data_IF_607906670721
#
_entry.id   IF_607906670721
#
_cell.length_a   1.000
_cell.length_b   1.000
_cell.length_c   1.000
_cell.angle_alpha   90.00
_cell.angle_beta   90.00
_cell.angle_gamma   90.00
#
_symmetry.space_group_name_H-M   'P 1'
#
loop_
_entity.id
_entity.type
_entity.pdbx_description
1 polymer ?
#
# COMPACT_ATOMS: atom_id res chain seq x y z
N UNK A 1 11.84 18.11 36.16
CA UNK A 1 11.18 16.96 34.98
C UNK A 1 11.67 17.47 33.51
N UNK A 2 12.59 16.88 33.27
CA UNK A 2 13.37 17.49 31.84
C UNK A 2 12.15 17.69 30.62
N UNK A 3 11.87 18.44 29.62
CA UNK A 3 11.45 18.65 28.72
C UNK A 3 11.62 17.12 27.70
N UNK A 4 12.63 16.45 27.58
CA UNK A 4 14.13 15.60 26.92
C UNK A 4 12.90 14.26 26.70
N UNK A 5 11.76 13.92 28.03
CA UNK A 5 11.15 12.90 28.05
C UNK A 5 9.76 12.60 27.14
N UNK A 6 9.55 13.37 26.80
CA UNK A 6 8.25 13.53 25.50
C UNK A 6 8.78 13.46 24.34
N UNK A 7 9.72 13.48 24.25
CA UNK A 7 10.72 13.43 22.60
C UNK A 7 10.71 11.88 22.47
N UNK A 8 10.10 11.01 23.50
CA UNK A 8 10.94 9.21 22.84
C UNK A 8 9.26 9.50 21.95
N UNK A 9 9.96 9.25 20.41
CA UNK A 9 9.24 8.68 19.37
C UNK A 9 8.37 7.51 20.05
N UNK A 10 6.97 7.19 20.41
CA UNK A 10 6.63 6.04 20.38
C UNK A 10 6.42 5.27 19.66
N UNK A 11 6.90 5.66 18.62
CA UNK A 11 7.04 4.25 16.99
C UNK A 11 8.72 3.79 16.84
N UNK A 12 9.34 3.36 18.39
CA UNK A 12 11.13 3.29 17.74
C UNK A 12 11.17 2.47 16.80
N UNK A 13 10.46 2.05 16.13
CA UNK A 13 10.87 0.51 15.31
C UNK A 13 9.89 0.97 13.49
N UNK A 14 10.42 2.03 12.59
CA UNK A 14 9.63 2.49 11.51
C UNK A 14 10.03 1.64 10.59
N UNK A 15 11.13 0.76 10.69
CA UNK A 15 11.69 -0.34 9.44
C UNK A 15 10.59 -1.50 9.27
N UNK A 16 9.68 -1.61 10.28
CA UNK A 16 8.23 -2.03 10.43
C UNK A 16 7.82 -2.66 8.95
N UNK A 17 7.48 -1.57 9.09
CA UNK A 17 6.98 -0.56 7.47
C UNK A 17 7.17 -0.76 6.54
N UNK A 18 8.05 -0.52 5.99
CA UNK A 18 9.01 -0.91 4.92
C UNK A 18 8.95 -2.26 4.63
N UNK A 19 9.55 -3.07 5.42
CA UNK A 19 9.77 -4.81 5.34
C UNK A 19 7.67 -5.10 5.09
N UNK A 20 6.93 -4.58 5.76
CA UNK A 20 5.68 -5.46 5.67
C UNK A 20 5.39 -5.20 4.13
N UNK A 21 5.88 -3.84 4.14
CA UNK A 21 5.15 -3.39 2.45
C UNK A 21 5.76 -4.32 0.97
N UNK A 22 7.32 -4.47 1.44
CA UNK A 22 8.36 -5.17 0.71
C UNK A 22 7.76 -6.70 0.85
N UNK A 23 7.62 -7.27 1.92
CA UNK A 23 7.13 -8.61 1.81
C UNK A 23 5.38 -8.85 1.18
N UNK A 24 4.51 -7.65 1.24
CA UNK A 24 3.18 -7.69 0.60
C UNK A 24 3.74 -7.62 -0.76
N UNK A 25 4.17 -6.71 -1.36
CA UNK A 25 4.19 -6.32 -2.73
C UNK A 25 5.29 -7.74 -3.12
N UNK A 26 6.32 -8.36 -2.82
CA UNK A 26 6.90 -10.11 -3.20
C UNK A 26 5.70 -11.08 -3.47
N UNK A 27 4.83 -10.63 -2.50
CA UNK A 27 3.77 -11.91 -2.38
C UNK A 27 2.60 -11.70 -3.68
N UNK A 28 2.58 -10.54 -3.43
CA UNK A 28 1.71 -10.24 -5.03
C UNK A 28 2.00 -10.30 -5.66
N UNK A 29 3.15 -10.17 -6.21
CA UNK A 29 4.36 -10.12 -7.38
C UNK A 29 4.07 -12.04 -7.67
N UNK A 30 4.61 -12.49 -6.90
CA UNK A 30 4.55 -14.08 -6.62
C UNK A 30 3.05 -14.55 -7.15
N UNK A 31 1.96 -14.30 -6.12
CA UNK A 31 0.96 -14.45 -6.63
C UNK A 31 0.39 -14.36 -7.93
N UNK A 32 0.49 -12.97 -8.71
CA UNK A 32 0.05 -12.80 -10.21
C UNK A 32 1.53 -13.30 -10.77
N UNK A 33 2.48 -13.87 -10.79
CA UNK A 33 3.05 -14.63 -11.95
C UNK A 33 1.85 -16.05 -11.74
N UNK A 34 1.97 -16.95 -10.74
CA UNK A 34 1.02 -17.82 -10.92
C UNK A 34 -0.62 -17.75 -11.46
N UNK A 35 -1.07 -16.65 -10.97
CA UNK A 35 -2.34 -16.45 -11.77
C UNK A 35 -2.29 -16.10 -12.92
N UNK A 36 -1.47 -15.56 -13.86
CA UNK A 36 -0.97 -15.61 -15.45
C UNK A 36 -0.36 -16.53 -15.99
N UNK A 37 0.37 -17.13 -15.31
CA UNK A 37 0.49 -18.57 -15.61
C UNK A 37 -0.79 -19.36 -16.07
N UNK A 38 -1.66 -19.54 -14.99
CA UNK A 38 -2.69 -20.73 -14.65
C UNK A 38 -3.52 -19.71 -15.60
N UNK A 39 -3.95 -18.58 -16.26
CA UNK A 39 -5.06 -18.00 -17.07
C UNK A 39 -4.62 -18.08 -18.22
N UNK A 40 -3.49 -17.98 -18.54
CA UNK A 40 -2.52 -18.68 -20.13
C UNK A 40 -2.68 -20.30 -20.35
N UNK A 41 -2.41 -20.98 -19.60
CA UNK A 41 -3.02 -22.45 -19.64
C UNK A 41 -4.11 -22.92 -19.57
N UNK A 42 -4.96 -21.97 -19.19
CA UNK A 42 -6.74 -22.04 -18.76
C UNK A 42 -6.86 -22.31 -20.27
N UNK A 43 -6.29 -20.75 -20.91
CA UNK A 43 -6.92 -20.38 -22.13
C UNK A 43 -6.34 -21.34 -22.98
N UNK A 44 -5.18 -21.78 -23.01
CA UNK A 44 -4.89 -23.31 -23.96
C UNK A 44 -5.43 -23.82 -23.82
N UNK A 45 -5.96 -24.58 -23.22
CA UNK A 45 -6.93 -25.70 -23.19
C UNK A 45 -6.40 -26.98 -21.92
N UNK A 46 -5.68 -26.12 -20.90
CA UNK A 46 -5.13 -27.28 -20.06
C UNK A 46 -5.75 -26.95 -18.96
N UNK A 47 -7.04 -26.86 -18.79
CA UNK A 47 -7.45 -26.34 -17.77
C UNK A 47 -7.35 -25.60 -16.46
N UNK A 48 -8.12 -25.08 -15.62
CA UNK A 48 -7.35 -24.68 -14.54
C UNK A 48 -6.42 -25.17 -13.28
N UNK A 49 -5.65 -24.80 -13.26
CA UNK A 49 -4.13 -25.78 -12.72
C UNK A 49 -3.54 -24.97 -11.48
N UNK A 50 -3.43 -25.30 -10.61
CA UNK A 50 -2.95 -24.19 -9.44
C UNK A 50 -1.62 -25.02 -8.79
N UNK A 51 -0.68 -24.32 -8.47
CA UNK A 51 0.50 -25.04 -7.79
C UNK A 51 0.23 -24.99 -6.45
N UNK A 52 0.42 -26.82 -6.09
CA UNK A 52 -0.08 -27.24 -4.13
C UNK A 52 2.01 -26.41 -3.17
N UNK A 53 1.27 -26.28 -2.27
CA UNK A 53 2.45 -25.76 -1.40
C UNK A 53 3.66 -25.10 -1.72
N UNK A 54 4.76 -25.56 -1.73
CA UNK A 54 6.25 -25.00 -1.75
C UNK A 54 6.35 -24.86 -3.13
N UNK A 55 5.54 -25.48 -4.16
CA UNK A 55 5.44 -25.14 -5.75
C UNK A 55 5.44 -24.07 -5.96
N UNK A 56 4.42 -23.15 -4.90
CA UNK A 56 4.03 -22.00 -5.74
C UNK A 56 5.04 -20.96 -5.70
N UNK A 57 6.08 -20.77 -4.32
CA UNK A 57 7.28 -20.46 -4.57
C UNK A 57 8.61 -20.64 -5.50
N UNK A 58 8.89 -21.98 -5.34
CA UNK A 58 10.05 -22.70 -6.44
C UNK A 58 9.80 -22.81 -7.79
N UNK A 59 8.65 -22.39 -7.89
CA UNK A 59 8.08 -22.45 -9.40
C UNK A 59 8.36 -21.26 -10.39
N UNK A 60 8.01 -20.24 -9.56
CA UNK A 60 7.76 -18.74 -9.76
C UNK A 60 9.27 -18.47 -11.26
N UNK A 61 10.54 -19.16 -11.10
CA UNK A 61 11.49 -18.74 -11.45
C UNK A 61 11.61 -19.50 -12.72
N UNK A 62 11.34 -20.16 -12.74
CA UNK A 62 10.79 -21.12 -14.21
C UNK A 62 10.04 -21.10 -14.87
N UNK A 63 8.29 -20.08 -14.37
CA UNK A 63 7.63 -19.90 -15.10
C UNK A 63 8.12 -18.60 -16.10
N UNK A 64 8.63 -18.00 -15.16
CA UNK A 64 9.33 -16.76 -15.84
C UNK A 64 10.76 -17.04 -17.11
N UNK A 65 11.47 -17.89 -16.63
CA UNK A 65 12.19 -18.77 -17.48
C UNK A 65 11.03 -19.94 -18.80
N UNK A 66 9.78 -19.18 -18.51
CA UNK A 66 8.91 -19.48 -20.15
C UNK A 66 8.79 -21.74 -19.75
N UNK A 67 8.55 -21.74 -18.49
CA UNK A 67 8.39 -23.08 -18.56
C UNK A 67 6.90 -23.17 -17.55
N UNK A 68 5.58 -23.01 -18.91
CA UNK A 68 4.68 -22.60 -17.96
C UNK A 68 4.03 -24.37 -17.17
N UNK A 69 4.69 -25.28 -17.45
CA UNK A 69 4.26 -26.70 -16.62
C UNK A 69 5.15 -26.74 -15.09
N UNK A 70 5.97 -25.84 -14.82
CA UNK A 70 6.63 -25.85 -13.63
C UNK A 70 5.69 -25.70 -12.75
N UNK A 71 6.07 -26.98 -11.64
CA UNK A 71 5.08 -26.78 -10.20
C UNK A 71 3.92 -27.33 -10.51
N UNK A 72 3.73 -28.24 -11.15
CA UNK A 72 2.19 -28.49 -11.96
C UNK A 72 2.18 -29.91 -11.52
N UNK A 73 1.43 -30.24 -10.74
CA UNK A 73 1.19 -32.00 -10.09
C UNK A 73 -0.24 -32.56 -10.92
N UNK A 74 -0.90 -33.16 -11.40
CA UNK A 74 -0.12 -33.93 -12.80
C UNK A 74 0.09 -33.01 -13.39
N UNK A 75 1.74 -32.74 -14.01
CA UNK A 75 1.71 -31.48 -15.68
C UNK A 75 0.72 -31.92 -16.83
N UNK A 76 -0.22 -30.62 -17.47
CA UNK A 76 -1.03 -30.55 -18.32
C UNK A 76 -0.50 -30.93 -19.01
N UNK A 77 -1.45 -31.86 -20.30
CA UNK A 77 -1.27 -32.39 -21.64
C UNK A 77 -0.72 -31.37 -22.80
N UNK A 78 -1.57 -30.35 -22.51
CA UNK A 78 -1.20 -28.78 -23.35
C UNK A 78 -1.11 -27.90 -22.36
N UNK A 79 -0.05 -26.80 -22.71
CA UNK A 79 -0.06 -25.93 -21.80
C UNK A 79 0.30 -24.63 -23.61
N UNK A 80 0.21 -23.61 -22.69
CA UNK A 80 0.65 -22.27 -23.57
C UNK A 80 2.04 -22.11 -23.75
N UNK A 81 2.12 -21.07 -25.13
CA UNK A 81 3.64 -20.66 -25.13
C UNK A 81 4.17 -20.10 -24.19
N UNK A 82 5.43 -19.66 -24.59
CA UNK A 82 6.33 -19.22 -23.17
C UNK A 82 5.66 -17.28 -23.49
N UNK A 83 5.26 -17.21 -24.47
CA UNK A 83 5.33 -15.87 -25.35
C UNK A 83 3.64 -15.20 -24.48
N UNK A 84 3.03 -16.19 -24.58
CA UNK A 84 1.46 -16.40 -24.41
C UNK A 84 0.92 -16.07 -22.44
N UNK A 85 2.22 -16.83 -22.08
CA UNK A 85 2.26 -16.83 -20.48
C UNK A 85 3.11 -15.38 -19.61
N UNK A 86 3.94 -15.15 -20.55
CA UNK A 86 4.42 -13.90 -20.47
C UNK A 86 3.52 -12.46 -20.39
N UNK A 87 2.74 -12.85 -21.31
CA UNK A 87 1.92 -11.87 -21.93
C UNK A 87 0.86 -11.48 -21.01
N UNK A 88 0.24 -12.80 -20.44
CA UNK A 88 -1.13 -12.82 -19.24
C UNK A 88 -0.10 -12.27 -17.98
N UNK A 89 0.99 -12.84 -17.84
CA UNK A 89 1.57 -12.36 -16.53
C UNK A 89 1.47 -10.90 -16.34
N UNK A 90 2.24 -10.15 -17.37
CA UNK A 90 2.14 -8.84 -17.26
C UNK A 90 0.28 -8.35 -17.05
N UNK A 91 0.10 -8.83 -17.91
CA UNK A 91 -1.71 -8.01 -17.52
C UNK A 91 -2.45 -7.95 -16.62
N UNK A 92 -2.04 -9.33 -15.90
CA UNK A 92 -2.16 -9.88 -14.62
C UNK A 92 -1.41 -8.60 -13.37
N UNK A 93 -0.33 -8.65 -13.36
CA UNK A 93 0.10 -7.89 -12.75
C UNK A 93 0.29 -6.36 -12.90
N UNK A 94 0.00 -5.89 -13.98
CA UNK A 94 -0.62 -4.46 -14.13
C UNK A 94 -2.02 -4.34 -13.80
N UNK A 95 -2.80 -5.06 -13.43
CA UNK A 95 -4.41 -4.86 -13.00
C UNK A 95 -4.22 -5.21 -11.40
N UNK A 96 -3.29 -6.35 -11.01
CA UNK A 96 -3.26 -6.21 -9.75
C UNK A 96 -2.72 -4.76 -9.30
N UNK A 97 -1.46 -4.20 -9.77
CA UNK A 97 -0.97 -2.79 -9.40
C UNK A 97 -1.84 -2.00 -9.44
N UNK A 98 -2.63 -1.46 -10.21
CA UNK A 98 -3.93 -0.80 -10.17
C UNK A 98 -4.64 -0.69 -9.21
N UNK A 99 -5.09 -2.05 -8.72
CA UNK A 99 -5.87 -2.41 -7.97
C UNK A 99 -5.68 -2.29 -6.17
N UNK A 100 -3.99 -2.57 -6.32
CA UNK A 100 -3.12 -2.03 -5.39
C UNK A 100 -3.18 -0.87 -4.62
N UNK A 101 -3.04 -0.13 -5.98
CA UNK A 101 -2.94 1.81 -6.09
C UNK A 101 -4.48 2.09 -5.47
N UNK A 102 -5.35 1.88 -6.04
CA UNK A 102 -6.26 2.37 -5.78
C UNK A 102 -7.32 2.03 -4.39
N UNK A 103 -7.01 0.34 -3.38
CA UNK A 103 -6.67 -0.01 -2.02
C UNK A 103 -5.93 1.01 -1.45
N UNK A 104 -5.04 1.36 -1.85
CA UNK A 104 -4.04 1.65 -0.97
C UNK A 104 -4.55 3.49 -0.80
N UNK A 105 -5.07 4.24 -2.17
CA UNK A 105 -5.41 5.19 -2.01
C UNK A 105 -6.73 5.46 -1.23
N UNK A 106 -7.56 4.41 -1.18
CA UNK A 106 -8.90 4.44 -0.52
C UNK A 106 -8.45 4.92 0.60
N UNK A 107 -7.70 3.66 1.32
CA UNK A 107 -6.46 3.33 2.75
C UNK A 107 -6.55 5.04 3.30
N UNK A 108 -5.83 5.40 3.07
CA UNK A 108 -5.22 6.87 2.75
C UNK A 108 -6.50 7.71 3.61
N UNK A 109 -6.73 8.05 2.23
CA UNK A 109 -8.30 8.51 2.27
C UNK A 109 -9.11 8.51 3.64
N UNK A 110 -8.88 7.34 3.74
CA UNK A 110 -10.38 6.94 4.64
C UNK A 110 -9.27 6.56 5.93
N UNK A 111 -7.88 6.30 6.48
CA UNK A 111 -7.57 5.85 7.85
C UNK A 111 -6.03 6.91 7.47
N UNK A 112 -5.76 7.55 6.43
CA UNK A 112 -4.15 8.10 6.33
C UNK A 112 -4.18 9.23 7.43
N UNK A 113 -2.54 9.48 8.03
CA UNK A 113 -2.27 10.56 9.48
C UNK A 113 -3.30 12.28 9.29
N UNK A 114 -3.21 11.96 7.81
CA UNK A 114 -3.92 13.77 7.38
C UNK A 114 -5.11 13.81 8.32
N UNK A 115 -6.09 12.73 8.70
CA UNK A 115 -7.58 12.62 9.35
C UNK A 115 -7.21 12.55 10.57
N UNK A 116 -6.67 13.89 11.26
CA UNK A 116 -6.91 13.98 13.23
C UNK A 116 -8.27 14.54 13.18
N UNK A 117 -9.01 13.32 13.33
CA UNK A 117 -10.21 13.39 14.31
C UNK A 117 -9.98 14.13 16.16
N UNK A 118 -10.61 14.76 15.78
CA UNK A 118 -10.96 15.56 17.26
C UNK A 118 -9.59 16.62 17.28
N UNK A 119 -8.94 17.16 16.36
CA UNK A 119 -8.17 18.10 16.20
C UNK A 119 -9.16 19.46 15.45
N UNK A 120 -8.56 20.45 15.98
CA UNK A 120 -9.04 21.55 14.55
C UNK A 120 -8.64 21.67 14.05
N UNK A 121 -8.81 21.56 12.89
CA UNK A 121 -8.28 22.18 11.44
C UNK A 121 -7.46 23.40 11.56
N UNK A 122 -6.28 23.46 10.55
CA UNK A 122 -5.50 24.39 10.82
C UNK A 122 -6.24 26.32 10.74
N UNK A 123 -7.53 25.92 9.47
CA UNK A 123 -8.39 27.03 9.59
C UNK A 123 -9.47 27.38 10.74
N UNK A 124 -9.46 26.08 11.64
CA UNK A 124 -10.20 26.37 12.46
C UNK A 124 -9.63 27.02 13.96
N UNK A 125 -8.16 26.45 14.29
CA UNK A 125 -7.07 27.07 14.60
C UNK A 125 -6.51 28.84 14.70
N UNK A 126 -6.96 28.85 13.37
CA UNK A 126 -6.61 30.42 13.03
C UNK A 126 -7.84 31.00 13.51
N UNK A 127 -8.87 30.75 12.80
CA UNK A 127 -10.24 31.54 13.82
C UNK A 127 -10.53 31.51 14.79
N UNK A 128 -10.13 30.29 15.67
CA UNK A 128 -10.13 30.27 17.21
C UNK A 128 -8.98 31.08 17.65
N UNK A 129 -7.96 31.12 17.64
CA UNK A 129 -6.66 31.28 18.43
C UNK A 129 -6.37 32.47 17.35
N UNK A 130 -6.19 32.95 16.31
CA UNK A 130 -5.32 33.37 14.99
C UNK A 130 -5.58 34.83 15.72
N UNK A 131 -4.38 35.78 14.67
CA UNK A 131 -3.57 37.41 14.95
C UNK A 131 -4.53 37.75 14.98
N UNK A 132 -5.98 37.47 13.95
CA UNK A 132 -6.70 38.41 13.88
C UNK A 132 -7.85 38.56 15.49
N UNK A 133 -8.08 37.71 15.98
CA UNK A 133 -8.59 37.51 17.57
C UNK A 133 -7.72 38.18 18.47
N UNK A 134 -6.52 37.65 18.55
CA UNK A 134 -5.77 38.41 19.09
C UNK A 134 -5.57 40.28 19.32
N UNK A 135 -5.48 40.36 17.97
CA UNK A 135 -5.73 41.67 17.69
C UNK A 135 -6.77 42.32 17.69
N UNK A 136 -7.63 41.83 17.79
CA UNK A 136 -9.05 42.55 18.19
C UNK A 136 -9.30 42.71 19.84
N UNK A 137 -8.75 41.65 20.74
CA UNK A 137 -8.90 41.90 21.79
C UNK A 137 -7.39 42.15 22.38
N UNK A 138 -7.04 43.13 21.97
CA UNK A 138 -5.38 43.75 22.16
C UNK A 138 -5.50 44.67 23.70
N UNK A 139 -6.63 45.24 23.78
CA UNK A 139 -6.86 46.13 25.07
C UNK A 139 -7.22 44.76 26.06
N UNK A 140 -7.71 43.94 26.13
CA UNK A 140 -7.92 42.83 27.25
C UNK A 140 -6.51 42.38 27.52
N UNK A 141 -5.72 42.32 26.92
CA UNK A 141 -4.72 40.99 26.69
C UNK A 141 -3.41 42.16 27.66
N UNK A 142 -3.57 43.07 26.87
CA UNK A 142 -2.52 44.16 26.91
C UNK A 142 -2.76 45.65 27.29
N UNK A 143 -3.69 45.65 28.40
CA UNK A 143 -4.09 46.98 28.59
C UNK A 143 -3.03 48.04 28.85
N UNK A 144 -1.74 47.83 29.76
CA UNK A 144 -0.47 48.71 29.57
C UNK A 144 -0.65 49.06 28.52
N UNK A 145 -0.54 48.82 27.24
CA UNK A 145 -0.30 49.23 25.49
C UNK A 145 -1.10 49.56 24.99
N UNK A 146 -2.28 48.98 24.82
CA UNK A 146 -3.53 49.58 24.37
C UNK A 146 -4.87 49.89 25.59
N UNK A 147 -4.88 51.16 26.34
CA UNK A 147 -5.61 51.12 27.05
C UNK A 147 -7.10 51.38 26.06
N UNK A 148 -7.92 51.10 26.63
CA UNK A 148 -9.77 51.47 26.45
C UNK A 148 -9.86 52.69 25.67
N UNK A 149 -11.13 52.93 24.76
CA UNK A 149 -10.85 54.37 24.24
C UNK A 149 -12.12 55.03 25.45
#
# INVERSE_FOLDING_TARGET
MLQTDRRHDPYPFTWEIPVALLTAALLLFGFGVQLGRTVANWQAGAGWAWPRGRALATSILAVLAGHPAAGLDPAPVATATAGAVMGWIITVEIVLALAATVALAVALRHWGPGRMRGMASPSETETALGLRRLRAHRNVIRPDLYPPP
#
